data_IF_938792585807
#
_entry.id   IF_938792585807
#
_cell.length_a   1.000
_cell.length_b   1.000
_cell.length_c   1.000
_cell.angle_alpha   90.00
_cell.angle_beta   90.00
_cell.angle_gamma   90.00
#
_symmetry.space_group_name_H-M   'P 1'
#
loop_
_entity.id
_entity.type
_entity.pdbx_description
1 polymer ?
#
# COMPACT_ATOMS: atom_id res chain seq x y z
N UNK A 1 26.71 -3.82 -0.12
CA UNK A 1 27.15 -3.94 -1.30
C UNK A 1 26.60 -3.62 -2.53
N UNK A 2 25.25 -3.84 -3.18
CA UNK A 2 24.54 -3.23 -3.94
C UNK A 2 24.32 -1.80 -4.36
N UNK A 3 24.25 -0.98 -2.98
CA UNK A 3 24.00 0.27 -2.85
C UNK A 3 25.36 1.14 -3.45
N UNK A 4 26.84 0.64 -2.69
CA UNK A 4 28.13 0.66 -2.71
C UNK A 4 28.42 0.53 -4.51
N UNK A 5 27.95 -0.12 -5.10
CA UNK A 5 28.66 -0.82 -6.82
C UNK A 5 27.18 0.42 -7.86
N UNK A 6 25.41 0.11 -7.19
CA UNK A 6 25.09 0.50 -8.36
C UNK A 6 24.69 2.16 -8.06
N UNK A 7 24.75 2.58 -6.70
CA UNK A 7 23.71 3.92 -6.02
C UNK A 7 22.98 3.65 -5.76
N UNK A 8 22.40 4.77 -4.39
CA UNK A 8 21.38 4.46 -4.12
C UNK A 8 19.80 4.54 -4.89
N UNK A 9 19.67 5.37 -6.30
CA UNK A 9 18.81 5.48 -6.98
C UNK A 9 18.44 4.69 -7.72
N UNK A 10 19.25 3.20 -7.96
CA UNK A 10 19.62 2.44 -8.96
C UNK A 10 18.32 1.35 -8.86
N UNK A 11 17.27 1.10 -9.49
CA UNK A 11 16.01 -0.01 -9.18
C UNK A 11 16.43 -0.99 -8.35
N UNK A 12 17.24 -1.70 -8.82
CA UNK A 12 17.93 -3.06 -8.06
C UNK A 12 18.30 -2.66 -6.43
N UNK A 13 19.08 -1.13 -6.16
CA UNK A 13 19.25 -0.90 -5.09
C UNK A 13 17.89 -1.06 -4.61
N UNK A 14 17.09 0.10 -4.46
CA UNK A 14 16.00 0.06 -4.14
C UNK A 14 15.07 -1.00 -3.85
N UNK A 15 14.79 -1.75 -4.91
CA UNK A 15 13.95 -3.03 -4.86
C UNK A 15 14.78 -4.07 -3.36
N UNK A 16 16.08 -4.09 -3.43
CA UNK A 16 16.46 -5.08 -2.06
C UNK A 16 16.35 -4.03 -0.60
N UNK A 17 16.12 -2.74 -0.60
CA UNK A 17 15.37 -2.36 0.40
C UNK A 17 14.20 -2.55 0.78
N UNK A 18 13.10 -2.42 -0.49
CA UNK A 18 12.09 -2.97 -0.11
C UNK A 18 11.26 -4.52 0.09
N UNK A 19 12.62 -5.25 -0.20
CA UNK A 19 12.35 -7.16 0.18
C UNK A 19 13.09 -6.93 1.56
N UNK A 20 14.00 -6.40 1.96
CA UNK A 20 14.45 -6.16 3.54
C UNK A 20 13.59 -5.53 4.27
N UNK A 21 12.33 -4.70 4.33
CA UNK A 21 11.55 -4.37 4.64
C UNK A 21 10.90 -5.16 4.95
N UNK A 22 10.08 -5.56 3.80
CA UNK A 22 9.36 -7.11 4.29
C UNK A 22 9.82 -8.07 5.21
N UNK A 23 11.26 -8.67 5.28
CA UNK A 23 11.87 -9.63 6.29
C UNK A 23 11.92 -9.27 7.20
N UNK A 24 12.24 -7.80 7.60
CA UNK A 24 11.62 -7.51 9.32
C UNK A 24 10.36 -7.20 9.38
N UNK A 25 9.31 -6.82 8.62
CA UNK A 25 8.37 -7.05 9.02
C UNK A 25 7.62 -8.08 9.03
N UNK A 26 8.07 -8.79 8.15
CA UNK A 26 7.66 -10.95 9.17
C UNK A 26 8.12 -10.89 10.32
N UNK A 27 9.42 -10.71 10.68
CA UNK A 27 9.91 -10.92 12.02
C UNK A 27 9.67 -9.85 13.08
N UNK A 28 8.38 -8.72 12.91
CA UNK A 28 7.76 -7.86 13.93
C UNK A 28 8.74 -6.54 14.35
N UNK A 29 9.80 -6.26 13.41
CA UNK A 29 10.95 -5.45 13.03
C UNK A 29 10.44 -3.99 12.56
N UNK A 30 9.30 -3.53 13.50
CA UNK A 30 8.16 -2.86 12.64
C UNK A 30 8.96 -1.69 12.24
N UNK A 31 9.81 -1.07 13.51
CA UNK A 31 10.56 0.22 13.79
C UNK A 31 11.88 0.12 12.57
N UNK A 32 12.28 -1.08 12.54
CA UNK A 32 13.66 -0.72 11.09
C UNK A 32 12.85 -1.33 9.78
N UNK A 33 11.62 -1.82 9.99
CA UNK A 33 10.60 -1.60 9.00
C UNK A 33 10.03 -0.53 7.96
N UNK A 34 10.04 0.67 9.40
CA UNK A 34 9.09 2.06 9.04
C UNK A 34 10.84 2.91 8.50
N UNK A 35 11.87 2.74 9.00
CA UNK A 35 12.98 3.41 8.17
C UNK A 35 12.96 2.86 7.11
N UNK A 36 13.33 2.19 6.87
CA UNK A 36 13.73 1.69 5.21
C UNK A 36 12.74 1.80 4.16
N UNK A 37 11.46 1.58 4.92
CA UNK A 37 10.11 1.66 3.93
C UNK A 37 10.37 3.40 3.32
N UNK A 38 10.23 4.25 4.54
CA UNK A 38 10.48 6.09 4.55
C UNK A 38 11.60 5.98 3.47
N UNK A 39 12.66 5.33 3.53
CA UNK A 39 14.06 5.52 2.12
C UNK A 39 13.41 5.28 0.91
N UNK A 40 12.96 3.64 0.79
CA UNK A 40 12.40 3.48 0.07
C UNK A 40 11.54 4.17 -1.13
N UNK A 41 10.76 4.85 -0.16
CA UNK A 41 9.12 5.74 -0.97
C UNK A 41 9.92 6.51 -1.71
N UNK A 42 11.10 7.51 -0.59
CA UNK A 42 11.71 8.83 -1.14
C UNK A 42 12.24 8.51 -2.51
N UNK A 43 13.23 7.65 -2.50
CA UNK A 43 13.67 7.45 -3.75
C UNK A 43 12.71 6.83 -4.97
N UNK A 44 12.03 5.67 -4.57
CA UNK A 44 10.75 5.97 -5.59
C UNK A 44 10.24 7.03 -6.03
N UNK A 45 9.60 7.69 -4.95
CA UNK A 45 9.32 9.23 -5.35
C UNK A 45 10.29 10.09 -6.86
N UNK A 46 11.53 10.08 -6.16
CA UNK A 46 12.39 10.94 -6.94
C UNK A 46 12.50 10.51 -8.15
N UNK A 47 12.78 8.83 -8.32
CA UNK A 47 13.12 7.93 -9.48
C UNK A 47 12.13 7.84 -10.72
N UNK A 48 10.73 7.70 -9.95
CA UNK A 48 9.84 6.85 -10.88
C UNK A 48 8.81 8.12 -10.67
N UNK A 49 8.44 9.08 -9.71
CA UNK A 49 7.29 9.74 -9.57
C UNK A 49 6.11 9.14 -8.51
N UNK A 50 5.56 9.94 -8.11
CA UNK A 50 3.78 9.63 -7.45
C UNK A 50 2.74 8.28 -8.19
N UNK A 51 2.67 8.65 -9.06
CA UNK A 51 1.58 7.87 -9.95
C UNK A 51 2.57 6.28 -10.48
N UNK A 52 3.85 6.23 -9.72
CA UNK A 52 4.39 5.00 -10.75
C UNK A 52 3.93 3.90 -9.83
N UNK A 53 3.35 2.44 -9.67
CA UNK A 53 3.02 1.05 -8.96
C UNK A 53 3.77 1.07 -8.30
N UNK A 54 5.01 1.53 -8.32
CA UNK A 54 6.22 0.86 -7.10
C UNK A 54 5.84 2.04 -6.25
N UNK A 55 6.05 3.40 -6.38
CA UNK A 55 6.04 4.21 -5.38
C UNK A 55 4.27 4.39 -4.70
N UNK A 56 3.20 3.78 -5.47
CA UNK A 56 2.21 3.72 -4.44
C UNK A 56 1.78 2.35 -4.04
N UNK A 57 2.92 1.27 -4.05
CA UNK A 57 2.72 0.03 -3.33
C UNK A 57 3.95 0.51 -1.96
N UNK A 58 5.05 1.50 -2.50
CA UNK A 58 5.89 1.29 -1.05
C UNK A 58 4.84 2.62 0.03
N UNK A 59 3.75 3.34 -0.12
CA UNK A 59 3.02 3.77 -0.11
C UNK A 59 2.07 3.46 1.02
N UNK A 60 1.60 1.89 0.18
CA UNK A 60 0.49 1.74 0.80
C UNK A 60 1.31 0.51 2.12
N UNK A 61 2.15 -0.13 1.82
CA UNK A 61 3.03 -0.39 2.65
C UNK A 61 4.05 -0.11 3.64
N UNK A 62 4.20 1.04 3.65
CA UNK A 62 5.03 2.04 5.21
C UNK A 62 2.99 2.59 5.69
N UNK A 63 2.23 2.71 4.89
CA UNK A 63 0.67 2.58 6.10
C UNK A 63 0.08 1.11 6.69
N UNK A 64 0.90 0.12 5.86
CA UNK A 64 0.73 -1.21 6.94
C UNK A 64 1.47 -1.54 7.97
N UNK A 65 2.85 -0.60 7.62
CA UNK A 65 3.78 -0.72 8.72
C UNK A 65 3.34 0.31 9.70
N UNK A 66 2.58 1.36 9.74
CA UNK A 66 1.79 2.22 10.83
C UNK A 66 0.87 1.91 11.64
N UNK A 67 -0.22 0.93 10.37
CA UNK A 67 -1.56 0.24 11.31
C UNK A 67 -0.59 -0.59 12.21
N UNK A 68 0.36 -1.55 12.06
CA UNK A 68 0.80 -2.61 12.91
C UNK A 68 1.76 -2.47 14.03
N UNK A 69 1.85 -1.15 14.28
CA UNK A 69 2.55 -0.20 15.24
C UNK A 69 1.09 0.43 16.13
N UNK A 70 0.01 0.03 16.13
CA UNK A 70 -1.09 0.55 16.28
C UNK A 70 -1.35 2.11 15.70
N UNK A 71 -0.69 2.76 14.75
CA UNK A 71 -0.22 4.18 15.07
C UNK A 71 -1.26 4.60 13.42
N UNK A 72 -2.96 4.50 13.89
CA UNK A 72 -3.56 4.79 12.82
C UNK A 72 -4.00 5.68 12.09
N UNK A 73 -4.01 7.04 13.06
CA UNK A 73 -3.86 8.11 12.46
C UNK A 73 -3.11 8.73 11.55
N UNK A 74 -1.64 7.38 11.42
CA UNK A 74 -1.01 7.96 10.42
C UNK A 74 -0.67 7.19 9.27
N UNK A 75 -1.25 6.07 9.89
CA UNK A 75 -2.17 5.00 8.36
C UNK A 75 -2.76 5.79 7.51
N UNK A 76 -3.87 6.03 7.82
CA UNK A 76 -4.76 6.95 7.29
C UNK A 76 -4.65 7.90 5.83
N UNK A 77 -3.74 8.75 6.44
CA UNK A 77 -3.35 9.55 5.11
C UNK A 77 -2.89 8.98 4.28
N UNK A 78 -2.20 7.97 4.29
CA UNK A 78 -1.43 7.60 3.10
C UNK A 78 -1.97 6.38 2.54
N UNK A 79 -3.12 5.52 3.32
CA UNK A 79 -3.99 4.86 2.77
C UNK A 79 -4.80 5.63 1.54
N UNK A 80 -5.51 6.73 2.14
CA UNK A 80 -5.96 7.50 1.55
C UNK A 80 -5.41 8.17 0.25
N UNK A 81 -4.60 8.50 0.34
CA UNK A 81 -3.09 9.11 -1.07
C UNK A 81 -3.28 7.47 -1.86
N UNK A 82 -2.90 6.55 -1.45
CA UNK A 82 -2.20 5.09 -1.73
C UNK A 82 -3.81 4.57 -2.95
N UNK A 83 -5.23 5.13 -2.13
CA UNK A 83 -6.49 4.57 -3.15
C UNK A 83 -6.55 5.38 -3.94
N UNK A 84 -6.33 6.82 -3.81
CA UNK A 84 -6.89 7.63 -4.95
C UNK A 84 -5.43 7.51 -6.12
N UNK A 85 -4.28 7.37 -5.88
CA UNK A 85 -3.25 7.28 -6.98
C UNK A 85 -3.99 5.39 -7.29
N UNK A 86 -4.61 4.72 -7.47
CA UNK A 86 -4.60 3.52 -7.68
C UNK A 86 -5.87 3.46 -8.17
N UNK A 87 -7.10 4.06 -8.00
CA UNK A 87 -8.11 4.60 -8.71
C UNK A 87 -7.87 5.40 -9.99
N UNK A 88 -7.00 6.46 -10.14
CA UNK A 88 -6.17 7.12 -11.21
C UNK A 88 -5.85 6.07 -12.07
N UNK A 89 -4.72 5.07 -11.95
CA UNK A 89 -3.69 4.73 -12.34
C UNK A 89 -4.52 3.09 -13.16
N UNK A 90 -5.13 2.57 -12.28
CA UNK A 90 -5.30 1.32 -12.38
C UNK A 90 -7.06 0.95 -12.48
N UNK A 91 -8.04 2.27 -12.01
CA UNK A 91 -9.51 2.39 -11.86
C UNK A 91 -10.03 1.57 -10.77
N UNK A 92 -11.21 1.52 -10.38
CA UNK A 92 -11.81 1.63 -9.18
C UNK A 92 -12.23 0.36 -8.96
N UNK A 93 -12.63 -0.91 -9.85
CA UNK A 93 -12.41 -2.42 -9.79
C UNK A 93 -11.27 -3.18 -10.06
N UNK A 94 -10.00 -2.36 -9.90
CA UNK A 94 -8.45 -3.21 -9.62
C UNK A 94 -8.61 -4.09 -8.58
N UNK A 95 -8.11 -5.24 -8.33
CA UNK A 95 -7.96 -5.63 -6.98
C UNK A 95 -6.96 -4.84 -5.82
N UNK A 96 -5.65 -4.18 -6.42
CA UNK A 96 -5.24 -3.21 -5.60
C UNK A 96 -5.81 -1.78 -5.41
N UNK A 97 -6.91 -1.52 -6.13
CA UNK A 97 -7.64 -0.41 -5.53
C UNK A 97 -8.63 -0.66 -4.43
N UNK A 98 -9.23 -1.86 -4.72
CA UNK A 98 -10.50 -2.70 -3.54
C UNK A 98 -9.71 -2.89 -2.27
N UNK A 99 -7.97 -3.22 -2.68
CA UNK A 99 -7.46 -3.78 -0.85
C UNK A 99 -7.19 -2.63 -0.55
N UNK A 100 -6.48 -1.34 -0.96
CA UNK A 100 -6.59 0.14 -0.39
C UNK A 100 -8.07 0.24 0.61
N UNK A 101 -9.07 -0.13 -0.10
CA UNK A 101 -10.77 0.44 -0.02
C UNK A 101 -10.87 -0.94 1.55
N UNK A 102 -10.39 -2.00 1.66
CA UNK A 102 -10.37 -3.04 2.89
C UNK A 102 -9.46 -2.35 3.72
N UNK A 103 -7.84 -1.97 3.18
CA UNK A 103 -7.04 -0.96 4.70
C UNK A 103 -7.36 -0.08 4.91
N UNK A 104 -8.20 0.69 4.13
CA UNK A 104 -8.87 1.91 5.02
C UNK A 104 -10.32 1.86 6.12
N UNK A 105 -10.55 0.50 5.71
CA UNK A 105 -12.09 0.47 6.72
C UNK A 105 -11.38 0.07 7.43
N UNK A 106 -10.50 -1.00 7.67
CA UNK A 106 -9.74 -1.61 8.76
C UNK A 106 -9.05 -0.29 9.72
N UNK A 107 -8.53 0.92 9.36
CA UNK A 107 -7.93 2.19 9.67
C UNK A 107 -9.36 2.74 10.69
N UNK A 108 -10.38 2.80 9.86
CA UNK A 108 -11.48 3.66 10.20
C UNK A 108 -11.89 3.12 11.38
N UNK A 109 -12.04 1.49 11.41
CA UNK A 109 -12.44 0.58 12.33
C UNK A 109 -12.07 0.77 13.84
N UNK A 110 -10.46 0.97 13.91
CA UNK A 110 -9.77 1.02 14.35
C UNK A 110 -9.38 2.56 15.27
N UNK A 111 -9.72 3.30 14.55
CA UNK A 111 -10.38 4.81 14.95
C UNK A 111 -11.50 5.02 15.57
N UNK A 112 -12.23 4.15 15.64
CA UNK A 112 -13.96 4.31 15.61
C UNK A 112 -15.20 4.99 14.96
N UNK A 113 -14.45 5.21 13.71
CA UNK A 113 -15.02 5.67 12.58
C UNK A 113 -15.92 4.66 11.67
N UNK A 114 -17.09 3.70 12.58
CA UNK A 114 -17.96 2.40 12.52
C UNK A 114 -18.53 2.80 10.54
N UNK A 115 -19.20 3.84 10.59
CA UNK A 115 -20.38 4.67 9.72
C UNK A 115 -19.04 4.47 8.16
N UNK A 116 -18.15 5.09 8.21
CA UNK A 116 -17.04 5.40 7.21
C UNK A 116 -16.82 4.04 7.16
N UNK A 117 -16.21 3.09 7.65
CA UNK A 117 -15.59 1.66 7.62
C UNK A 117 -16.91 0.79 7.10
N UNK A 118 -18.10 1.15 7.03
CA UNK A 118 -19.52 0.26 6.71
C UNK A 118 -19.42 0.65 5.61
N UNK A 119 -19.15 1.91 5.20
CA UNK A 119 -19.39 2.47 4.07
C UNK A 119 -18.59 2.12 2.73
N UNK A 120 -17.16 2.19 3.23
CA UNK A 120 -16.20 1.35 2.31
C UNK A 120 -16.42 0.41 2.00
N UNK A 121 -16.76 -1.03 2.92
CA UNK A 121 -16.82 -2.39 3.28
C UNK A 121 -18.39 -2.58 2.18
N UNK A 122 -19.44 -1.94 2.25
CA UNK A 122 -20.37 -2.07 1.16
C UNK A 122 -19.71 -1.88 -0.13
N UNK A 123 -19.05 -0.52 -0.26
CA UNK A 123 -18.34 -0.36 -1.43
C UNK A 123 -17.16 -1.41 -2.26
N UNK A 124 -16.57 -1.62 -1.57
CA UNK A 124 -15.81 -3.46 -1.76
C UNK A 124 -16.36 -4.21 -2.25
N UNK A 125 -17.12 -4.78 -1.27
CA UNK A 125 -17.84 -6.02 -1.93
C UNK A 125 -18.58 -5.59 -3.32
N UNK A 126 -19.44 -4.24 -3.13
CA UNK A 126 -20.07 -4.46 -4.96
C UNK A 126 -18.87 -4.28 -6.19
N UNK A 127 -17.77 -4.22 -5.57
CA UNK A 127 -16.74 -4.29 -6.81
C UNK A 127 -16.02 -5.88 -6.55
N UNK A 128 -16.53 -6.08 -5.81
CA UNK A 128 -15.91 -7.71 -6.13
C UNK A 128 -16.68 -8.70 -6.79
N UNK A 129 -17.98 -8.47 -6.44
CA UNK A 129 -19.37 -9.23 -7.26
C UNK A 129 -19.43 -8.83 -8.55
N UNK A 130 -19.14 -7.49 -8.95
CA UNK A 130 -18.59 -7.32 -10.42
C UNK A 130 -17.94 -8.05 -10.68
N UNK A 131 -16.51 -8.28 -10.44
CA UNK A 131 -15.34 -8.94 -10.87
C UNK A 131 -15.29 -10.25 -11.45
N UNK A 132 -16.48 -11.01 -10.15
CA UNK A 132 -16.96 -12.39 -10.11
C UNK A 132 -17.73 -12.36 -11.64
N UNK A 133 -18.63 -11.63 -11.75
CA UNK A 133 -19.64 -11.95 -13.02
C UNK A 133 -18.95 -11.76 -14.08
N UNK A 134 -17.77 -10.53 -14.34
CA UNK A 134 -16.94 -10.29 -15.73
C UNK A 134 -16.38 -11.45 -15.81
N UNK A 135 -15.99 -13.10 -15.24
CA UNK A 135 -15.12 -13.73 -15.30
C UNK A 135 -15.93 -15.31 -16.15
N UNK A 136 -16.16 -14.79 -17.44
CA UNK A 136 -16.75 -16.61 -17.64
C UNK A 136 -15.88 -17.46 -17.71
N UNK A 137 -15.95 -18.12 -16.83
CA UNK A 137 -15.33 -19.95 -16.65
C UNK A 137 -15.84 -20.80 -17.94
N UNK A 138 -14.50 -20.55 -18.58
CA UNK A 138 -14.90 -21.20 -20.01
C UNK A 138 -14.99 -22.65 -19.19
N UNK A 139 -15.55 -23.53 -19.26
CA UNK A 139 -15.49 -24.99 -19.23
C UNK A 139 -15.03 -25.48 -20.97
#
# INVERSE_FOLDING_TARGET
LRRQVLGEKHPDTIRSLANLATTYYAQGQYSETETIEVEALELRRQVLGEKHPDTIRSLASLATTYYAQGRYSEAEPMEVKALELRRQVLGEKHPDTIRSIDSLSSTYRALGRHKEAETLEVKASELQEHLLDNNPVTI
#
